data_IF_396846251613
#
_entry.id   IF_396846251613
#
_cell.length_a   1.000
_cell.length_b   1.000
_cell.length_c   1.000
_cell.angle_alpha   90.00
_cell.angle_beta   90.00
_cell.angle_gamma   90.00
#
_symmetry.space_group_name_H-M   'P 1'
#
loop_
_entity.id
_entity.type
_entity.pdbx_description
1 polymer ?
#
# COMPACT_ATOMS: atom_id res chain seq x y z
N UNK A 1 -7.23 17.54 15.57
CA UNK A 1 -8.10 18.17 14.34
C UNK A 1 -8.34 17.69 12.97
N UNK A 2 -7.44 18.17 12.22
CA UNK A 2 -7.11 17.71 10.56
C UNK A 2 -7.24 16.54 10.42
N UNK A 3 -6.39 15.70 10.80
CA UNK A 3 -6.16 14.02 10.51
C UNK A 3 -7.65 13.40 10.67
N UNK A 4 -8.01 13.89 11.77
CA UNK A 4 -9.51 12.86 12.30
C UNK A 4 -10.85 13.58 11.06
N UNK A 5 -10.89 14.81 10.85
CA UNK A 5 -11.25 15.17 9.79
C UNK A 5 -11.24 14.82 8.59
N UNK A 6 -10.41 14.42 8.28
CA UNK A 6 -9.84 13.44 6.40
C UNK A 6 -10.25 12.45 6.95
N UNK A 7 -10.13 11.45 8.25
CA UNK A 7 -10.34 9.78 8.44
C UNK A 7 -11.62 9.92 8.74
N UNK A 8 -12.81 10.70 9.13
CA UNK A 8 -14.23 11.08 8.98
C UNK A 8 -14.62 11.15 7.50
N UNK A 9 -13.88 12.00 6.97
CA UNK A 9 -13.98 11.70 5.54
C UNK A 9 -14.41 10.56 4.20
N UNK A 10 -13.46 10.40 4.48
CA UNK A 10 -12.71 8.88 3.97
C UNK A 10 -13.68 8.11 4.21
N UNK A 11 -13.76 7.67 6.00
CA UNK A 11 -15.03 6.56 6.44
C UNK A 11 -16.36 6.82 5.80
N UNK A 12 -16.83 7.73 5.45
CA UNK A 12 -18.18 8.67 5.03
C UNK A 12 -18.45 8.03 3.44
N UNK A 13 -17.20 8.45 3.07
CA UNK A 13 -17.26 7.93 1.34
C UNK A 13 -16.75 6.72 0.90
N UNK A 14 -16.02 5.61 1.95
CA UNK A 14 -15.97 4.34 1.88
C UNK A 14 -17.46 3.67 2.38
N UNK A 15 -17.99 4.21 3.44
CA UNK A 15 -19.19 3.91 3.71
C UNK A 15 -20.57 3.61 2.65
N UNK A 16 -20.63 4.83 2.08
CA UNK A 16 -21.13 5.60 0.44
C UNK A 16 -21.02 4.52 -0.46
N UNK A 17 -20.15 3.77 -0.65
CA UNK A 17 -19.35 3.55 -1.56
C UNK A 17 -19.34 1.54 -1.34
N UNK A 18 -20.03 1.37 -0.38
CA UNK A 18 -19.96 -0.26 0.24
C UNK A 18 -18.72 -0.97 0.67
N UNK A 19 -17.20 0.09 0.65
CA UNK A 19 -16.15 -0.27 0.58
C UNK A 19 -15.61 -0.29 1.99
N UNK A 20 -16.29 0.00 3.25
CA UNK A 20 -16.09 0.20 4.55
C UNK A 20 -15.49 -1.30 5.44
N UNK A 21 -15.95 -2.12 4.85
CA UNK A 21 -15.59 -3.51 5.31
C UNK A 21 -14.44 -4.33 4.28
N UNK A 22 -14.32 -5.79 4.73
CA UNK A 22 -13.13 -6.47 3.80
C UNK A 22 -14.72 -7.15 2.58
N UNK A 23 -13.50 -7.44 1.97
CA UNK A 23 -14.71 -8.16 0.81
C UNK A 23 -13.64 -8.94 0.41
N UNK A 24 -14.84 -10.20 0.58
CA UNK A 24 -14.09 -11.53 0.39
C UNK A 24 -14.13 -11.76 -1.48
N UNK A 25 -13.06 -12.28 -1.36
CA UNK A 25 -12.80 -13.13 -2.86
C UNK A 25 -12.99 -14.55 -2.79
N UNK A 26 -14.10 -14.63 -4.17
CA UNK A 26 -14.81 -16.00 -4.43
C UNK A 26 -13.62 -16.69 -4.85
N UNK A 27 -12.70 -16.12 -5.84
CA UNK A 27 -11.29 -16.57 -6.00
C UNK A 27 -10.70 -15.80 -6.49
N UNK A 28 -9.03 -16.00 -6.48
CA UNK A 28 -7.81 -15.26 -6.76
C UNK A 28 -6.93 -15.36 -7.68
N UNK A 29 -6.35 -15.21 -8.56
CA UNK A 29 -5.77 -15.66 -9.46
C UNK A 29 -4.69 -14.92 -10.03
N UNK A 30 -3.00 -14.53 -10.16
CA UNK A 30 -1.94 -14.35 -10.97
C UNK A 30 -2.74 -14.41 -12.49
N UNK A 31 -2.90 -13.23 -13.13
CA UNK A 31 -2.62 -12.97 -14.12
C UNK A 31 -1.63 -12.06 -15.39
N UNK A 32 -0.84 -12.47 -14.51
CA UNK A 32 0.51 -12.05 -15.09
C UNK A 32 1.34 -11.17 -14.61
N UNK A 33 2.47 -10.70 -14.95
CA UNK A 33 2.94 -9.44 -14.77
C UNK A 33 2.76 -7.76 -15.09
N UNK A 34 3.03 -6.91 -14.43
CA UNK A 34 2.60 -5.78 -14.98
C UNK A 34 2.99 -4.64 -14.58
N UNK A 35 4.19 -4.11 -15.49
CA UNK A 35 4.94 -3.22 -14.86
C UNK A 35 6.36 -3.70 -14.32
N UNK A 36 5.83 -2.82 -13.05
CA UNK A 36 6.90 -3.19 -11.64
C UNK A 36 6.20 -4.02 -11.05
N UNK A 37 5.28 -4.60 -11.13
CA UNK A 37 4.39 -5.75 -10.26
C UNK A 37 3.55 -6.89 -10.98
N UNK A 38 2.71 -7.68 -10.24
CA UNK A 38 1.62 -9.01 -10.62
C UNK A 38 0.52 -8.44 -10.48
N UNK A 39 -0.11 -8.70 -11.35
CA UNK A 39 -1.62 -8.03 -11.72
C UNK A 39 -2.43 -9.96 -11.27
N UNK A 40 -3.40 -9.42 -9.97
CA UNK A 40 -3.97 -10.00 -9.81
C UNK A 40 -5.48 -10.03 -10.35
N UNK A 41 -6.38 -10.88 -10.23
CA UNK A 41 -7.46 -11.11 -11.00
C UNK A 41 -8.50 -11.85 -10.07
N UNK A 42 -9.59 -10.99 -9.22
CA UNK A 42 -10.23 -11.59 -8.13
C UNK A 42 -12.07 -11.70 -8.89
N UNK A 43 -12.01 -12.67 -8.67
CA UNK A 43 -13.85 -12.68 -8.21
C UNK A 43 -14.59 -12.14 -7.05
N UNK A 44 -15.19 -10.97 -7.05
CA UNK A 44 -15.88 -10.92 -5.32
C UNK A 44 -17.23 -10.91 -6.03
N UNK A 45 -18.06 -11.36 -5.17
CA UNK A 45 -19.65 -11.20 -4.92
C UNK A 45 -20.02 -10.07 -5.82
N UNK A 46 -20.19 -10.48 -6.98
CA UNK A 46 -20.82 -8.71 -7.39
C UNK A 46 -22.07 -8.35 -7.36
N UNK A 47 -22.08 -6.85 -7.43
CA UNK A 47 -23.26 -5.51 -6.31
C UNK A 47 -22.53 -4.54 -6.64
N UNK A 48 -23.28 -3.83 -5.27
CA UNK A 48 -23.84 -2.11 -5.38
C UNK A 48 -22.23 -1.57 -4.98
N UNK A 49 -21.14 -2.53 -5.30
CA UNK A 49 -19.89 -1.71 -4.97
C UNK A 49 -19.12 0.10 -5.90
N UNK A 50 -18.83 0.45 -5.58
CA UNK A 50 -18.33 1.78 -6.40
C UNK A 50 -16.93 1.46 -6.16
N UNK A 51 -16.22 0.97 -6.95
CA UNK A 51 -14.75 0.66 -7.13
C UNK A 51 -14.13 1.06 -8.13
N UNK A 52 -13.59 2.03 -8.14
CA UNK A 52 -12.84 3.12 -8.93
C UNK A 52 -11.50 2.41 -9.42
N UNK A 53 -10.95 2.85 -10.26
CA UNK A 53 -9.59 2.54 -10.84
C UNK A 53 -8.65 3.55 -10.01
N UNK A 54 -7.60 2.98 -9.49
CA UNK A 54 -6.53 3.82 -8.55
C UNK A 54 -6.93 3.65 -7.16
N UNK A 55 -7.85 2.89 -6.88
CA UNK A 55 -8.35 3.06 -5.36
C UNK A 55 -7.20 1.67 -4.74
N UNK A 56 -6.48 2.36 -3.57
CA UNK A 56 -6.02 1.73 -2.88
C UNK A 56 -6.38 0.11 -2.42
N UNK A 57 -5.84 -0.65 -1.99
CA UNK A 57 -6.47 -2.44 -1.22
C UNK A 57 -5.56 -2.85 -0.95
N UNK A 58 -5.74 -3.13 0.30
CA UNK A 58 -4.68 -4.18 0.98
C UNK A 58 -5.34 -5.36 0.89
N UNK A 59 -4.77 -6.52 0.64
CA UNK A 59 -5.18 -7.93 0.11
C UNK A 59 -4.07 -8.83 1.31
N UNK A 60 -5.25 -9.67 2.02
CA UNK A 60 -4.89 -10.65 2.70
C UNK A 60 -5.46 -11.93 2.12
N UNK A 61 -4.19 -12.56 1.96
CA UNK A 61 -4.48 -13.99 1.71
C UNK A 61 -3.34 -15.19 2.03
N UNK A 62 -3.37 -16.16 2.58
CA UNK A 62 -3.10 -16.96 3.20
C UNK A 62 -1.94 -17.23 4.08
N UNK A 63 -2.36 -15.74 5.03
CA UNK A 63 -1.19 -15.05 6.21
C UNK A 63 -0.55 -14.19 5.50
N UNK A 64 -0.42 -13.39 4.42
CA UNK A 64 0.13 -12.57 3.67
C UNK A 64 -0.71 -11.60 3.24
N UNK A 65 0.02 -10.23 4.12
CA UNK A 65 -0.60 -9.05 3.07
C UNK A 65 0.26 -8.16 2.66
N UNK A 66 -0.23 -7.58 1.05
CA UNK A 66 0.59 -7.28 0.48
C UNK A 66 -0.49 -5.67 -0.22
N UNK A 67 -0.29 -4.36 -0.38
CA UNK A 67 -0.90 -3.99 -1.31
C UNK A 67 -0.83 -3.93 -2.76
N UNK A 68 -1.95 -3.30 -2.96
CA UNK A 68 -2.44 -3.08 -4.41
C UNK A 68 -3.33 -1.88 -4.86
N UNK A 69 -3.04 -1.65 -5.89
CA UNK A 69 -4.31 -0.51 -6.85
C UNK A 69 -5.22 -1.25 -7.74
N UNK A 70 -6.04 -1.16 -7.49
CA UNK A 70 -7.14 -1.36 -8.61
C UNK A 70 -6.80 -0.73 -10.13
N UNK A 71 -6.75 -1.72 -10.80
CA UNK A 71 -6.30 -1.05 -12.36
C UNK A 71 -7.69 -1.16 -12.75
N UNK A 72 -8.54 -2.17 -12.98
CA UNK A 72 -9.97 -2.39 -13.66
C UNK A 72 -11.09 -2.88 -12.35
N UNK A 73 -11.72 -2.44 -12.17
CA UNK A 73 -13.43 -3.17 -11.81
C UNK A 73 -14.48 -3.05 -12.94
N UNK A 74 -15.09 -4.79 -12.99
CA UNK A 74 -16.40 -4.94 -13.90
C UNK A 74 -17.39 -5.35 -12.81
N UNK A 75 -18.35 -4.13 -12.77
CA UNK A 75 -19.32 -4.36 -11.59
C UNK A 75 -20.31 -5.14 -12.34
N UNK A 76 -20.40 -5.71 -13.47
CA UNK A 76 -21.63 -6.58 -14.16
C UNK A 76 -20.98 -8.10 -14.08
N UNK A 77 -19.54 -8.35 -14.15
CA UNK A 77 -18.92 -9.25 -13.95
C UNK A 77 -18.78 -9.59 -12.06
N UNK A 78 -18.79 -8.80 -11.18
CA UNK A 78 -18.00 -9.08 -9.97
C UNK A 78 -16.13 -8.90 -10.62
N UNK A 79 -15.79 -9.14 -11.31
CA UNK A 79 -14.42 -9.05 -11.74
C UNK A 79 -13.62 -7.61 -11.27
N UNK A 80 -12.42 -8.04 -10.20
CA UNK A 80 -11.96 -7.07 -9.87
C UNK A 80 -9.89 -7.66 -10.57
N UNK A 81 -9.48 -6.34 -11.47
CA UNK A 81 -8.18 -6.81 -11.14
C UNK A 81 -7.55 -5.65 -10.53
N UNK A 82 -6.03 -5.92 -9.82
CA UNK A 82 -5.36 -5.25 -8.70
C UNK A 82 -3.81 -5.76 -9.35
N UNK A 83 -2.94 -4.45 -9.03
CA UNK A 83 -1.44 -4.67 -8.93
C UNK A 83 -0.92 -4.38 -8.36
N UNK A 84 -0.32 -5.71 -7.64
CA UNK A 84 0.58 -5.61 -6.70
C UNK A 84 1.92 -5.69 -6.47
N UNK A 85 3.03 -4.83 -5.95
CA UNK A 85 4.07 -4.54 -6.55
C UNK A 85 4.96 -6.02 -5.54
N UNK A 86 4.29 -6.93 -4.82
CA UNK A 86 4.57 -8.03 -3.83
C UNK A 86 4.02 -9.08 -4.58
N UNK A 87 4.82 -10.63 -5.00
CA UNK A 87 4.13 -11.70 -4.99
C UNK A 87 3.54 -12.34 -4.12
N UNK A 88 2.13 -12.80 -4.41
CA UNK A 88 1.53 -12.97 -3.44
C UNK A 88 0.82 -14.94 -3.60
N UNK A 89 1.56 -14.95 -4.94
CA UNK A 89 1.59 -16.65 -4.80
C UNK A 89 0.52 -16.65 -6.59
N UNK A 90 -0.02 -17.64 -7.16
CA UNK A 90 -0.28 -18.10 -8.33
C UNK A 90 -2.29 -17.79 -7.74
N UNK A 91 -2.20 -18.35 -6.88
CA UNK A 91 -3.74 -18.83 -6.37
C UNK A 91 -4.14 -18.30 -5.41
N UNK A 92 -5.20 -16.99 -5.00
CA UNK A 92 -5.58 -16.36 -3.97
C UNK A 92 -7.16 -16.50 -3.25
N UNK A 93 -7.31 -17.64 -3.59
CA UNK A 93 -8.62 -18.15 -3.02
C UNK A 93 -9.44 -17.49 -1.67
N UNK A 94 -10.32 -17.27 -1.64
CA UNK A 94 -10.67 -16.76 -0.34
C UNK A 94 -10.12 -15.48 0.58
N UNK A 95 -9.20 -14.82 -0.38
CA UNK A 95 -8.64 -13.57 0.17
C UNK A 95 -9.24 -12.32 0.47
N UNK A 96 -8.99 -11.88 1.82
CA UNK A 96 -9.84 -10.69 1.56
C UNK A 96 -9.45 -9.12 1.24
N UNK A 97 -9.79 -8.10 0.54
CA UNK A 97 -10.03 -7.66 0.37
C UNK A 97 -10.40 -5.87 0.98
N UNK A 98 -9.40 -5.08 1.46
CA UNK A 98 -9.85 -4.05 2.04
C UNK A 98 -9.51 -2.87 1.45
N UNK A 99 -10.45 -1.77 1.66
CA UNK A 99 -10.25 -0.63 1.01
C UNK A 99 -10.13 0.53 1.60
N UNK A 100 -10.01 0.37 3.09
CA UNK A 100 -10.50 1.08 3.96
C UNK A 100 -8.71 1.94 4.45
N UNK A 101 -8.27 2.89 3.76
CA UNK A 101 -6.88 3.59 4.30
C UNK A 101 -6.64 3.81 5.28
N UNK A 102 -7.62 3.84 6.50
CA UNK A 102 -7.72 4.31 7.50
C UNK A 102 -6.23 3.65 8.40
N UNK A 103 -6.30 2.80 8.60
CA UNK A 103 -4.84 1.78 8.98
C UNK A 103 -3.85 2.45 8.70
N UNK A 104 -3.51 3.05 7.31
CA UNK A 104 -2.27 3.61 7.33
C UNK A 104 -2.52 5.05 7.70
N UNK A 105 -3.46 5.65 7.35
CA UNK A 105 -3.65 6.94 8.24
C UNK A 105 -3.00 6.88 10.27
N UNK A 106 -3.67 6.01 10.12
CA UNK A 106 -3.32 5.88 11.73
C UNK A 106 -2.22 5.57 12.11
N UNK A 107 -1.47 4.78 11.35
CA UNK A 107 -0.12 4.43 11.37
C UNK A 107 0.64 5.78 10.75
N UNK A 108 0.83 6.01 9.87
CA UNK A 108 1.47 7.46 9.67
C UNK A 108 1.54 8.33 11.13
N UNK A 109 0.33 8.66 11.30
CA UNK A 109 -0.32 9.83 12.87
C UNK A 109 0.61 9.11 13.27
N UNK A 110 0.69 7.91 13.82
CA UNK A 110 1.66 7.12 15.34
C UNK A 110 3.03 7.41 14.97
N UNK A 111 3.33 6.89 13.47
CA UNK A 111 4.76 7.80 13.57
C UNK A 111 5.32 8.98 13.19
N UNK A 112 4.17 10.10 12.88
CA UNK A 112 4.76 11.68 12.96
C UNK A 112 5.25 11.80 14.64
N UNK A 113 4.20 11.13 15.17
CA UNK A 113 4.25 11.42 16.61
C UNK A 113 5.63 10.99 17.64
N UNK A 114 5.48 9.65 16.86
CA UNK A 114 6.94 9.55 17.50
C UNK A 114 8.27 10.16 16.73
N UNK A 115 8.63 10.82 15.47
CA UNK A 115 9.56 11.26 15.13
C UNK A 115 9.43 12.62 15.65
N UNK A 116 8.15 13.56 16.36
CA UNK A 116 8.06 14.55 16.77
C UNK A 116 9.05 14.33 18.09
N UNK A 117 9.14 12.99 18.79
CA UNK A 117 9.02 12.89 20.59
C UNK A 117 11.02 12.65 20.07
N UNK A 118 11.68 12.03 18.97
CA UNK A 118 12.48 11.69 19.40
C UNK A 118 13.12 11.71 17.57
N UNK A 119 13.37 13.00 17.17
CA UNK A 119 14.12 13.59 15.64
C UNK A 119 15.23 12.92 15.51
N UNK A 120 15.77 12.34 16.43
CA UNK A 120 17.50 11.83 15.94
C UNK A 120 17.34 10.70 15.59
N UNK A 121 16.67 9.45 16.02
CA UNK A 121 16.44 8.49 15.69
C UNK A 121 15.54 8.08 14.25
N UNK A 122 15.67 9.02 13.49
CA UNK A 122 14.83 8.62 12.50
C UNK A 122 15.82 7.87 11.21
N UNK A 123 15.57 6.54 10.94
CA UNK A 123 16.11 6.01 9.79
C UNK A 123 15.00 6.05 9.09
N UNK A 124 15.01 6.72 7.69
CA UNK A 124 13.77 6.66 6.35
C UNK A 124 13.63 5.24 5.74
N UNK A 125 14.79 4.42 6.23
CA UNK A 125 14.75 2.87 5.41
C UNK A 125 13.34 2.31 6.01
N UNK A 126 12.91 2.30 7.04
CA UNK A 126 11.69 1.82 7.34
C UNK A 126 10.28 1.94 7.17
N UNK A 127 10.48 2.96 6.40
CA UNK A 127 8.87 3.09 5.81
C UNK A 127 9.12 3.02 4.47
N UNK A 128 10.08 2.94 3.55
CA UNK A 128 9.73 1.76 2.41
C UNK A 128 10.12 0.60 2.16
N UNK A 129 10.89 0.02 3.60
CA UNK A 129 11.36 -1.15 3.49
C UNK A 129 9.90 -2.19 3.74
N UNK A 130 9.17 -1.63 4.49
CA UNK A 130 7.68 -2.01 4.93
C UNK A 130 6.71 -2.56 3.88
N UNK A 131 6.94 -1.17 2.51
CA UNK A 131 6.49 -1.34 1.48
C UNK A 131 7.07 -1.81 -0.07
N UNK A 132 8.04 -2.61 0.43
CA UNK A 132 9.00 -3.06 -0.70
C UNK A 132 9.95 -2.31 -1.66
N UNK A 133 10.43 -1.18 -1.47
CA UNK A 133 11.97 -0.79 -1.66
C UNK A 133 12.68 -0.36 -0.83
N UNK A 134 13.53 -0.75 -0.39
CA UNK A 134 14.68 0.13 0.17
C UNK A 134 15.54 1.19 -0.88
N UNK A 135 15.08 2.08 -0.83
CA UNK A 135 15.76 3.66 -1.25
C UNK A 135 17.13 3.26 -1.91
N UNK A 136 17.66 3.31 -3.87
CA UNK A 136 19.07 3.11 -3.81
C UNK A 136 19.87 3.74 -2.57
N UNK A 137 20.90 3.18 -1.91
CA UNK A 137 22.44 3.50 -1.19
C UNK A 137 22.88 4.25 -2.43
N UNK A 138 22.86 5.64 -1.89
CA UNK A 138 23.75 6.58 -3.13
C UNK A 138 24.64 6.12 -1.82
N UNK A 139 25.91 5.64 -2.42
CA UNK A 139 27.28 5.48 -1.62
C UNK A 139 27.48 6.75 -1.30
N UNK A 140 27.60 7.50 -0.07
CA UNK A 140 27.82 8.97 0.75
C UNK A 140 29.33 8.90 0.20
N UNK A 141 29.78 8.94 -1.13
CA UNK A 141 31.48 9.57 -1.15
C UNK A 141 31.62 10.63 0.08
N UNK A 142 32.36 10.27 1.35
CA UNK A 142 32.48 11.17 2.00
C UNK A 142 33.66 12.27 0.94
N UNK A 143 34.00 13.32 1.20
CA UNK A 143 34.49 14.24 0.30
C UNK A 143 36.06 14.27 1.27
N UNK A 144 36.90 13.29 0.48
CA UNK A 144 38.20 13.75 0.71
C UNK A 144 38.61 14.95 0.94
N UNK A 145 39.02 15.70 2.34
CA UNK A 145 39.11 16.81 2.56
C UNK A 145 40.81 15.98 2.16
N UNK A 146 41.38 16.67 1.12
CA UNK A 146 42.87 17.06 0.86
C UNK A 146 43.05 18.16 2.25
N UNK A 147 43.88 17.60 3.03
CA UNK A 147 44.64 18.47 3.55
C UNK A 147 45.61 19.04 3.53
N UNK A 148 45.31 20.27 3.30
CA UNK A 148 46.64 21.12 2.52
C UNK A 148 47.68 21.35 3.87
N UNK A 149 48.92 20.80 3.79
CA UNK A 149 49.82 20.73 4.97
C UNK A 149 51.36 20.63 3.84
N UNK A 150 51.29 22.01 3.53
CA UNK A 150 52.44 22.62 2.24
C UNK A 150 52.49 23.48 2.40
N UNK A 151 52.47 24.12 3.90
CA UNK A 151 53.19 25.75 3.73
C UNK A 151 54.05 25.73 5.40
N UNK A 152 55.32 25.57 4.97
CA UNK A 152 56.98 25.95 5.51
C UNK A 152 58.02 25.55 4.79
#
# INVERSE_FOLDING_TARGET
MAIEEEIEAIAADLARRLLHRPIPALSGRLRGEAGTGHRYAFQIAGGTYDIRADDRVRIHAAGRDALGVVHRFDRTLGLLQVVSPEWLGERLDGAELEFDPTWLLRELSTRLAEVGQDPEDFFPDTVLGAFGRLPPRLDRESPRLDSSADLN
#
